data_IF_531173827816
#
_entry.id   IF_531173827816
#
_cell.length_a   1.000
_cell.length_b   1.000
_cell.length_c   1.000
_cell.angle_alpha   90.00
_cell.angle_beta   90.00
_cell.angle_gamma   90.00
#
_symmetry.space_group_name_H-M   'P 1'
#
loop_
_entity.id
_entity.type
_entity.pdbx_description
1 polymer ?
#
# COMPACT_ATOMS: atom_id res chain seq x y z
N UNK A 1 -29.83 -19.12 -36.45
CA UNK A 1 -31.13 -19.63 -35.74
C UNK A 1 -31.99 -19.21 -37.28
N UNK A 2 -32.66 -20.13 -37.40
CA UNK A 2 -33.87 -19.98 -38.51
C UNK A 2 -35.37 -19.66 -37.81
N UNK A 3 -36.07 -18.88 -38.82
CA UNK A 3 -36.73 -17.97 -38.52
C UNK A 3 -37.83 -18.97 -37.53
N UNK A 4 -38.57 -18.80 -36.21
CA UNK A 4 -39.28 -19.78 -35.66
C UNK A 4 -38.54 -21.09 -34.34
N UNK A 5 -37.30 -20.69 -34.61
CA UNK A 5 -36.49 -21.38 -33.19
C UNK A 5 -36.12 -20.48 -31.91
N UNK A 6 -36.36 -21.23 -30.93
CA UNK A 6 -36.17 -20.95 -29.30
C UNK A 6 -35.16 -21.44 -29.23
N UNK A 7 -33.91 -20.26 -28.97
CA UNK A 7 -33.12 -20.55 -28.00
C UNK A 7 -32.99 -20.15 -26.47
N UNK A 8 -33.12 -21.21 -25.84
CA UNK A 8 -32.86 -20.59 -23.99
C UNK A 8 -31.34 -20.84 -23.73
N UNK A 9 -31.19 -19.75 -23.60
CA UNK A 9 -29.79 -19.41 -22.79
C UNK A 9 -29.73 -19.17 -21.54
N UNK A 10 -29.46 -20.17 -20.74
CA UNK A 10 -28.54 -20.26 -19.20
C UNK A 10 -28.05 -19.31 -19.33
N UNK A 11 -28.38 -18.10 -18.75
CA UNK A 11 -27.06 -17.03 -18.24
C UNK A 11 -26.80 -17.46 -16.98
N UNK A 12 -25.55 -18.43 -16.24
CA UNK A 12 -25.15 -18.74 -15.28
C UNK A 12 -24.51 -17.10 -14.94
N UNK A 13 -25.08 -16.44 -14.06
CA UNK A 13 -24.61 -15.22 -13.62
C UNK A 13 -23.18 -15.66 -13.05
N UNK A 14 -22.23 -15.12 -13.50
CA UNK A 14 -21.05 -15.73 -12.29
C UNK A 14 -21.40 -15.02 -11.18
N UNK A 15 -20.94 -15.94 -10.17
CA UNK A 15 -20.95 -15.54 -8.57
C UNK A 15 -19.99 -14.46 -8.79
N UNK A 16 -20.70 -13.42 -8.22
CA UNK A 16 -20.10 -11.92 -7.95
C UNK A 16 -18.40 -12.25 -7.41
N UNK A 17 -17.22 -12.05 -8.17
CA UNK A 17 -16.06 -12.30 -8.14
C UNK A 17 -15.30 -11.14 -6.54
N UNK A 18 -16.61 -11.00 -5.84
CA UNK A 18 -16.42 -10.02 -4.75
C UNK A 18 -17.59 -10.76 -3.44
N UNK A 19 -17.31 -12.33 -3.77
CA UNK A 19 -18.28 -13.01 -2.40
C UNK A 19 -17.05 -13.11 -1.00
N UNK A 20 -16.15 -12.81 -0.83
CA UNK A 20 -15.80 -12.76 0.65
C UNK A 20 -16.60 -13.07 1.64
N UNK A 21 -16.26 -13.87 2.33
CA UNK A 21 -17.42 -14.15 3.57
C UNK A 21 -16.46 -13.78 4.61
N UNK A 22 -17.43 -13.37 5.36
CA UNK A 22 -17.20 -12.45 7.01
C UNK A 22 -16.28 -12.96 7.72
N UNK A 23 -14.90 -12.84 7.92
CA UNK A 23 -14.04 -13.70 9.26
C UNK A 23 -13.52 -12.93 10.52
N UNK A 24 -13.76 -13.24 11.20
CA UNK A 24 -13.31 -12.34 12.06
C UNK A 24 -11.84 -12.42 12.78
N UNK A 25 -11.55 -11.42 12.98
CA UNK A 25 -9.89 -10.92 12.79
C UNK A 25 -9.79 -9.35 13.61
N UNK A 26 -8.62 -9.16 14.54
CA UNK A 26 -8.02 -8.21 14.99
C UNK A 26 -8.48 -6.74 13.96
N UNK A 27 -8.60 -5.94 13.82
CA UNK A 27 -8.52 -4.72 13.00
C UNK A 27 -8.15 -3.64 14.00
N UNK A 28 -7.15 -3.02 13.74
CA UNK A 28 -6.59 -2.28 14.50
C UNK A 28 -7.21 -0.43 13.76
N UNK A 29 -7.69 0.18 14.41
CA UNK A 29 -8.73 0.95 13.96
C UNK A 29 -8.49 2.33 14.60
N UNK A 30 -7.51 3.20 13.28
CA UNK A 30 -7.30 4.42 14.15
C UNK A 30 -8.29 5.58 14.32
N UNK A 31 -9.29 5.39 13.30
CA UNK A 31 -10.42 6.56 13.41
C UNK A 31 -11.83 5.71 12.70
N UNK A 32 -12.97 5.83 13.30
CA UNK A 32 -13.99 5.66 12.65
C UNK A 32 -15.04 6.50 13.22
N UNK A 33 -16.08 6.83 12.46
CA UNK A 33 -17.54 7.58 12.43
C UNK A 33 -18.79 7.25 11.76
N UNK A 34 -19.69 7.47 11.49
CA UNK A 34 -20.85 6.62 10.81
C UNK A 34 -20.39 6.93 9.05
N UNK A 35 -19.69 7.84 8.72
CA UNK A 35 -19.25 7.97 7.30
C UNK A 35 -17.91 6.67 6.34
N UNK A 36 -17.18 6.96 7.59
CA UNK A 36 -15.98 6.04 7.10
C UNK A 36 -14.98 5.54 8.81
N UNK A 37 -14.03 4.86 7.80
CA UNK A 37 -13.33 3.81 8.90
C UNK A 37 -11.88 4.21 8.28
N UNK A 38 -11.06 3.95 8.82
CA UNK A 38 -9.34 4.06 9.24
C UNK A 38 -8.96 3.08 9.68
N UNK A 39 -8.28 2.37 8.79
CA UNK A 39 -7.03 0.96 9.75
C UNK A 39 -5.74 1.21 9.59
N UNK A 40 -4.94 1.01 10.78
CA UNK A 40 -3.05 0.51 10.48
C UNK A 40 -3.54 -1.08 9.99
N UNK A 41 -3.42 -1.25 9.07
CA UNK A 41 -3.25 -2.47 8.14
C UNK A 41 -1.67 -2.86 8.57
N UNK A 42 -1.55 -3.95 9.28
CA UNK A 42 -0.39 -5.00 9.55
C UNK A 42 0.21 -4.89 8.41
N UNK A 43 1.50 -5.54 8.50
CA UNK A 43 2.10 -6.38 7.20
C UNK A 43 1.96 -7.97 7.39
N UNK A 44 1.70 -8.52 6.20
CA UNK A 44 1.53 -9.66 6.03
C UNK A 44 0.14 -9.80 5.32
N UNK A 45 -1.00 -9.10 5.84
CA UNK A 45 -2.64 -8.99 5.65
C UNK A 45 -2.59 -8.63 4.27
N UNK A 46 -3.25 -9.39 3.40
CA UNK A 46 -4.15 -9.23 2.17
C UNK A 46 -5.24 -8.38 2.17
N UNK A 47 -5.07 -7.25 1.19
CA UNK A 47 -6.18 -6.16 1.53
C UNK A 47 -7.82 -6.76 0.53
N UNK A 48 -7.65 -7.63 -0.34
CA UNK A 48 -9.16 -8.33 -0.82
C UNK A 48 -8.39 -9.65 -1.07
N UNK A 49 -9.11 -10.65 -1.52
CA UNK A 49 -9.58 -11.93 -1.91
C UNK A 49 -9.15 -11.95 -3.24
N UNK A 50 -8.27 -12.94 -3.80
CA UNK A 50 -7.39 -13.19 -4.65
C UNK A 50 -6.80 -14.31 -5.05
N UNK A 51 -6.14 -14.53 -5.96
CA UNK A 51 -5.57 -16.15 -6.25
C UNK A 51 -4.12 -16.32 -5.51
N UNK A 52 -4.64 -17.50 -4.65
CA UNK A 52 -3.59 -17.81 -3.73
C UNK A 52 -3.96 -17.18 -2.09
N UNK A 53 -4.92 -16.51 -2.51
CA UNK A 53 -5.56 -15.65 -0.92
C UNK A 53 -6.97 -15.59 -0.77
N UNK A 54 -7.96 -16.69 -0.96
CA UNK A 54 -9.28 -16.53 -1.22
C UNK A 54 -9.94 -16.22 0.14
N UNK A 55 -9.06 -16.40 1.28
CA UNK A 55 -9.75 -15.70 2.79
C UNK A 55 -8.54 -15.18 3.51
N UNK A 56 -9.32 -14.78 4.95
CA UNK A 56 -8.12 -14.31 5.78
C UNK A 56 -7.34 -12.87 5.08
N UNK A 57 -8.17 -11.82 4.45
CA UNK A 57 -8.10 -10.85 4.16
C UNK A 57 -8.60 -9.80 4.60
N UNK A 58 -8.11 -8.72 4.37
CA UNK A 58 -8.68 -7.26 5.40
C UNK A 58 -10.53 -7.28 4.70
N UNK A 59 -10.82 -7.37 3.54
CA UNK A 59 -12.14 -7.16 3.50
C UNK A 59 -12.89 -8.46 4.10
N UNK A 60 -12.54 -9.78 4.15
CA UNK A 60 -12.95 -10.29 5.04
C UNK A 60 -13.25 -10.17 6.95
N UNK A 61 -12.27 -9.32 7.09
CA UNK A 61 -12.80 -8.76 8.39
C UNK A 61 -13.16 -7.86 8.33
N UNK A 62 -13.33 -6.47 7.76
CA UNK A 62 -14.48 -6.03 7.77
C UNK A 62 -15.81 -6.37 7.34
N UNK A 63 -16.22 -7.18 6.74
CA UNK A 63 -17.45 -7.91 6.60
C UNK A 63 -18.18 -8.31 8.01
N UNK A 64 -16.73 -8.87 8.81
CA UNK A 64 -17.21 -9.40 9.71
C UNK A 64 -17.55 -8.33 10.84
N UNK A 65 -16.74 -7.47 10.72
CA UNK A 65 -16.98 -6.21 11.96
C UNK A 65 -18.05 -4.97 11.77
N UNK A 66 -18.25 -5.08 10.43
CA UNK A 66 -19.83 -4.36 10.12
C UNK A 66 -19.87 -4.89 9.39
N UNK A 67 -21.17 -5.84 8.87
CA UNK A 67 -21.93 -6.45 8.04
C UNK A 67 -22.05 -5.59 6.75
N UNK A 68 -22.65 -4.68 7.41
CA UNK A 68 -23.16 -3.45 6.14
C UNK A 68 -22.12 -3.32 5.54
N UNK A 69 -21.04 -3.23 5.08
CA UNK A 69 -20.16 -3.08 4.28
C UNK A 69 -20.34 -4.03 3.03
N UNK A 70 -21.42 -4.96 2.88
CA UNK A 70 -21.45 -5.95 1.42
C UNK A 70 -21.94 -5.19 1.15
N UNK A 71 -22.43 -3.81 1.11
CA UNK A 71 -23.80 -3.62 0.26
C UNK A 71 -23.00 -2.03 -0.73
N UNK A 72 -21.57 -2.28 -0.14
CA UNK A 72 -20.67 -1.25 -0.45
C UNK A 72 -19.95 -2.17 -1.82
N UNK A 73 -19.75 -1.31 -2.63
CA UNK A 73 -18.51 -1.66 -3.92
C UNK A 73 -16.87 -2.36 -3.05
N UNK A 74 -16.65 -3.60 -2.88
CA UNK A 74 -15.52 -3.89 -2.64
C UNK A 74 -15.43 -3.48 -0.96
N UNK A 75 -16.89 -4.19 -0.18
CA UNK A 75 -16.95 -3.69 1.13
C UNK A 75 -16.50 -2.33 1.53
N UNK A 76 -16.44 -1.44 0.52
CA UNK A 76 -16.36 -0.16 1.06
C UNK A 76 -14.04 0.25 1.08
N UNK A 77 -14.03 -0.58 0.49
CA UNK A 77 -12.44 0.19 0.32
C UNK A 77 -11.92 0.82 -0.84
N UNK A 78 -11.74 1.73 -0.40
CA UNK A 78 -11.20 2.90 -1.43
C UNK A 78 -9.78 3.06 -2.48
N UNK A 79 -9.00 2.51 -2.07
CA UNK A 79 -7.50 1.78 -2.24
C UNK A 79 -6.92 1.04 -1.95
N UNK A 80 -5.67 0.66 -2.04
CA UNK A 80 -4.79 -1.10 -1.58
C UNK A 80 -3.99 -0.96 -1.16
N UNK A 81 -3.34 -1.50 -0.29
CA UNK A 81 -1.69 -1.37 0.25
C UNK A 81 -1.50 -3.03 -0.14
N UNK A 82 -0.23 -3.13 -0.22
CA UNK A 82 0.51 -4.86 -1.09
C UNK A 82 0.23 -5.42 0.15
N UNK A 83 0.58 -6.82 0.47
CA UNK A 83 0.31 -7.29 1.35
C UNK A 83 1.52 -7.28 2.76
N UNK A 84 2.13 -6.92 2.09
CA UNK A 84 3.20 -6.95 3.24
C UNK A 84 3.98 -5.24 3.52
N UNK A 85 3.02 -4.51 3.08
CA UNK A 85 2.83 -3.08 3.03
C UNK A 85 1.83 -2.76 4.41
N UNK A 86 2.51 -2.22 5.26
CA UNK A 86 1.66 -1.52 6.35
C UNK A 86 0.88 -0.21 6.27
N UNK A 87 0.26 0.00 7.34
CA UNK A 87 -0.32 1.82 7.52
C UNK A 87 -1.51 1.88 7.12
N UNK A 88 -1.65 3.36 7.17
CA UNK A 88 -3.10 3.39 6.83
C UNK A 88 -3.72 2.97 5.80
N UNK A 89 -5.32 2.12 5.83
CA UNK A 89 -5.87 2.48 4.61
C UNK A 89 -7.70 2.80 5.04
N UNK A 90 -8.11 3.80 3.84
CA UNK A 90 -9.64 3.79 3.96
C UNK A 90 -10.60 3.36 3.64
N UNK A 91 -11.69 3.44 4.43
CA UNK A 91 -13.30 2.25 3.88
C UNK A 91 -14.49 3.39 3.89
N UNK A 92 -14.91 3.86 2.87
CA UNK A 92 -15.78 4.47 3.14
C UNK A 92 -16.87 3.13 4.05
N UNK A 93 -18.19 3.95 5.09
CA UNK A 93 -18.89 2.90 5.32
C UNK A 93 -20.31 3.42 4.53
N UNK A 94 -20.55 4.33 3.49
CA UNK A 94 -21.63 4.59 3.37
C UNK A 94 -21.55 4.35 1.92
N UNK A 95 -22.77 4.61 1.26
CA UNK A 95 -22.83 4.74 -0.33
C UNK A 95 -22.02 6.30 -0.55
N UNK A 96 -22.93 7.52 -0.27
CA UNK A 96 -22.57 8.89 -0.24
C UNK A 96 -21.02 8.90 0.24
N UNK A 97 -20.73 8.46 1.11
CA UNK A 97 -19.31 8.93 1.52
C UNK A 97 -18.45 8.51 -0.01
N UNK A 98 -18.46 6.66 0.08
CA UNK A 98 -17.71 5.83 -0.92
C UNK A 98 -17.59 7.17 -2.42
N UNK A 99 -18.81 7.33 -2.87
CA UNK A 99 -19.12 7.91 -4.13
C UNK A 99 -18.13 9.21 -3.75
N UNK A 100 -18.16 9.79 -2.99
CA UNK A 100 -17.25 11.03 -2.28
C UNK A 100 -15.94 11.26 -2.44
N UNK A 101 -15.47 10.28 -1.94
CA UNK A 101 -13.72 9.53 -1.77
C UNK A 101 -13.82 9.09 -3.21
N UNK A 102 -14.14 8.14 -3.81
CA UNK A 102 -13.63 7.73 -4.60
C UNK A 102 -13.48 9.04 -5.82
N UNK A 103 -14.25 10.02 -5.74
CA UNK A 103 -14.23 11.68 -6.66
C UNK A 103 -12.88 12.26 -6.07
N UNK A 104 -12.45 11.91 -5.35
CA UNK A 104 -11.77 12.91 -4.39
C UNK A 104 -10.12 12.04 -4.64
N UNK A 105 -10.45 11.08 -4.49
CA UNK A 105 -8.89 9.40 -5.31
C UNK A 105 -8.58 10.26 -6.13
N UNK A 106 -9.54 10.03 -7.55
CA UNK A 106 -9.61 10.81 -9.02
C UNK A 106 -8.87 11.62 -8.91
N UNK A 107 -9.48 13.01 -8.43
CA UNK A 107 -8.77 14.27 -8.02
C UNK A 107 -8.02 14.71 -7.00
N UNK A 108 -7.26 13.74 -6.96
CA UNK A 108 -6.04 13.65 -6.31
C UNK A 108 -5.83 14.30 -5.07
N UNK A 109 -6.91 14.53 -4.70
CA UNK A 109 -7.51 15.18 -3.17
C UNK A 109 -7.37 14.46 -1.75
N UNK A 110 -6.88 13.14 -1.83
CA UNK A 110 -6.29 12.74 -0.94
C UNK A 110 -5.03 12.49 -0.56
N UNK A 111 -4.45 12.85 0.14
CA UNK A 111 -2.90 12.76 0.44
C UNK A 111 -2.29 11.55 1.20
N UNK A 112 -2.10 10.78 0.31
CA UNK A 112 -0.87 9.23 1.10
C UNK A 112 -0.07 9.50 0.83
N UNK A 113 0.75 9.54 1.80
CA UNK A 113 2.29 9.59 2.20
C UNK A 113 2.50 8.70 3.18
N UNK A 114 3.87 7.94 1.74
CA UNK A 114 4.59 6.69 2.83
C UNK A 114 5.72 7.27 3.54
N UNK A 115 6.33 6.27 4.09
CA UNK A 115 8.24 5.92 4.44
C UNK A 115 8.40 5.10 3.96
N UNK A 116 9.77 4.99 3.22
CA UNK A 116 10.67 4.10 2.85
C UNK A 116 11.36 3.86 2.87
N UNK A 117 12.61 2.86 2.67
CA UNK A 117 13.88 2.88 3.21
C UNK A 117 14.31 1.98 1.69
N UNK A 118 15.65 2.62 1.15
CA UNK A 118 15.80 2.40 -0.45
C UNK A 118 17.17 1.95 -0.03
N UNK A 119 17.74 1.10 -0.85
CA UNK A 119 18.99 0.56 -0.97
C UNK A 119 20.13 1.53 -2.12
N UNK A 120 21.17 1.96 -1.49
CA UNK A 120 21.99 3.18 -2.00
C UNK A 120 21.56 4.56 -1.29
N UNK A 121 22.46 5.49 -1.32
CA UNK A 121 22.47 6.86 -1.18
C UNK A 121 22.10 8.04 -2.32
N UNK A 122 21.06 8.36 -2.19
CA UNK A 122 20.17 9.04 -2.98
C UNK A 122 21.00 10.58 -3.37
N UNK A 123 21.40 11.43 -4.11
CA UNK A 123 21.55 13.15 -4.01
C UNK A 123 20.43 13.53 -3.38
N UNK A 124 19.19 13.62 -4.12
CA UNK A 124 18.22 14.27 -3.46
C UNK A 124 16.74 13.66 -3.78
N UNK A 125 15.90 14.22 -3.67
CA UNK A 125 14.28 13.96 -3.94
C UNK A 125 13.70 14.13 -5.18
N UNK A 126 12.74 13.58 -5.88
CA UNK A 126 12.54 14.10 -7.23
C UNK A 126 10.87 13.50 -7.20
N UNK A 127 10.70 13.05 -8.68
CA UNK A 127 9.09 12.58 -9.45
C UNK A 127 9.98 11.51 -10.04
N UNK A 128 8.96 10.59 -10.46
CA UNK A 128 8.84 9.41 -11.40
C UNK A 128 7.75 9.64 -11.87
N UNK A 129 7.59 9.73 -12.79
CA UNK A 129 6.77 10.06 -14.08
C UNK A 129 6.68 9.32 -14.98
N UNK A 130 6.42 7.63 -14.42
CA UNK A 130 6.64 6.60 -15.40
C UNK A 130 5.45 5.67 -15.40
N UNK A 131 4.78 5.30 -16.85
CA UNK A 131 3.79 4.08 -16.98
C UNK A 131 4.23 3.13 -16.47
N UNK A 132 3.23 2.43 -15.52
CA UNK A 132 3.25 1.02 -15.21
C UNK A 132 2.17 -0.19 -16.30
N UNK A 133 2.84 -1.35 -16.11
CA UNK A 133 2.25 -2.32 -16.85
C UNK A 133 2.65 -3.46 -15.83
N UNK A 134 2.08 -4.75 -16.54
CA UNK A 134 2.05 -6.01 -15.71
C UNK A 134 3.45 -6.52 -16.56
N UNK A 135 4.40 -6.86 -15.94
CA UNK A 135 5.97 -7.51 -16.39
C UNK A 135 5.47 -8.70 -17.32
N UNK A 136 6.45 -8.14 -18.28
CA UNK A 136 5.85 -9.25 -19.75
C UNK A 136 6.13 -10.89 -19.53
N UNK A 137 7.04 -11.07 -18.57
CA UNK A 137 7.82 -13.01 -18.87
C UNK A 137 7.31 -12.84 -17.18
N UNK A 138 7.27 -11.64 -16.21
CA UNK A 138 7.25 -12.65 -14.63
C UNK A 138 5.66 -12.05 -14.20
N UNK A 139 4.65 -12.33 -14.21
CA UNK A 139 3.28 -12.24 -14.07
C UNK A 139 2.83 -11.79 -13.00
N UNK A 140 3.86 -12.03 -11.84
CA UNK A 140 3.58 -11.72 -10.37
C UNK A 140 4.22 -10.28 -10.09
N UNK A 141 4.88 -9.36 -11.02
CA UNK A 141 6.16 -8.40 -11.18
C UNK A 141 4.91 -7.29 -11.81
N UNK A 142 5.06 -6.17 -11.71
CA UNK A 142 4.73 -4.82 -12.26
C UNK A 142 6.40 -4.52 -12.93
N UNK A 143 5.97 -3.64 -13.64
CA UNK A 143 7.36 -3.08 -14.42
C UNK A 143 7.12 -1.55 -14.91
N UNK A 144 8.04 -0.66 -15.62
CA UNK A 144 7.93 0.69 -15.86
C UNK A 144 8.06 -0.03 -17.71
N UNK A 145 7.14 0.37 -18.44
CA UNK A 145 6.92 0.29 -19.71
C UNK A 145 5.99 1.35 -20.33
N UNK A 146 6.33 1.70 -22.02
CA UNK A 146 5.75 2.53 -22.68
C UNK A 146 4.58 1.67 -23.19
N UNK A 147 3.34 2.77 -23.05
CA UNK A 147 1.73 1.74 -22.97
C UNK A 147 1.11 1.30 -21.70
N UNK A 148 1.63 1.10 -20.84
CA UNK A 148 1.46 1.09 -19.71
C UNK A 148 0.78 2.39 -19.08
N UNK A 149 -0.17 2.16 -17.58
CA UNK A 149 -0.93 2.66 -17.02
C UNK A 149 -0.33 4.41 -16.67
N UNK A 150 -0.86 5.47 -17.00
CA UNK A 150 0.22 6.46 -16.07
C UNK A 150 0.14 6.63 -14.60
N UNK A 151 1.34 6.69 -13.93
CA UNK A 151 1.87 6.72 -12.64
C UNK A 151 2.79 7.62 -12.27
N UNK A 152 2.56 8.65 -11.07
CA UNK A 152 3.18 9.58 -10.67
C UNK A 152 3.94 9.41 -8.95
N UNK A 153 4.83 9.52 -8.80
CA UNK A 153 5.60 9.34 -7.61
C UNK A 153 6.44 10.56 -7.14
N UNK A 154 5.88 11.10 -6.23
CA UNK A 154 7.03 12.04 -5.79
C UNK A 154 7.85 11.59 -4.19
N UNK A 155 9.17 11.68 -4.40
CA UNK A 155 9.34 11.48 -3.04
C UNK A 155 10.68 12.58 -2.73
N UNK A 156 10.96 12.67 -1.36
CA UNK A 156 11.85 13.50 -0.48
C UNK A 156 12.87 12.84 0.69
N UNK A 157 14.16 12.79 0.41
CA UNK A 157 14.92 12.26 1.32
C UNK A 157 14.91 13.01 2.47
N UNK A 158 14.37 11.81 3.65
CA UNK A 158 14.60 12.29 5.08
C UNK A 158 15.94 12.44 5.53
N UNK A 159 16.84 11.22 5.57
CA UNK A 159 17.85 11.07 6.37
C UNK A 159 18.48 9.80 4.84
N UNK A 160 20.09 10.10 5.23
CA UNK A 160 20.92 9.70 4.50
C UNK A 160 21.52 8.54 5.39
N UNK A 161 22.40 7.37 4.71
CA UNK A 161 23.20 6.45 5.50
C UNK A 161 23.78 6.50 4.35
N UNK A 162 25.03 5.79 5.26
CA UNK A 162 25.97 5.50 4.48
C UNK A 162 25.82 4.53 3.38
N UNK A 163 24.83 3.83 2.79
CA UNK A 163 24.70 2.78 1.84
C UNK A 163 23.07 2.88 1.66
N UNK A 164 22.23 3.54 2.34
CA UNK A 164 20.73 3.43 2.33
C UNK A 164 20.14 5.17 2.49
N UNK A 165 19.10 5.23 1.81
CA UNK A 165 17.98 6.10 2.04
C UNK A 165 16.91 5.67 2.65
N UNK A 166 16.15 7.04 3.70
CA UNK A 166 15.01 7.03 4.42
C UNK A 166 14.24 8.17 3.33
N UNK A 167 13.27 7.98 3.04
CA UNK A 167 12.20 8.75 2.22
C UNK A 167 11.52 9.02 2.76
N UNK A 168 10.52 10.03 2.64
CA UNK A 168 8.97 10.15 2.56
C UNK A 168 8.79 9.82 0.59
N UNK A 169 7.22 9.55 0.49
CA UNK A 169 6.75 9.33 -0.51
C UNK A 169 5.29 9.67 -0.88
N UNK A 170 5.21 10.51 -2.02
CA UNK A 170 3.80 10.89 -1.97
C UNK A 170 3.67 10.41 -3.31
N UNK A 171 2.06 9.89 -3.85
CA UNK A 171 1.15 9.34 -4.65
C UNK A 171 0.45 10.34 -5.34
N UNK A 172 0.26 10.52 -6.38
CA UNK A 172 -0.82 10.72 -7.37
C UNK A 172 -1.27 9.85 -7.46
N UNK A 173 -1.16 8.60 -7.93
CA UNK A 173 -1.92 7.88 -8.68
C UNK A 173 -1.36 6.11 -7.82
N UNK A 174 -2.18 5.56 -7.82
CA UNK A 174 -2.34 4.62 -6.96
C UNK A 174 -2.28 2.77 -7.76
N UNK A 175 -1.09 2.72 -8.43
CA UNK A 175 -1.28 1.33 -9.45
C UNK A 175 -0.63 -0.03 -8.48
N UNK A 176 -0.38 -0.93 -8.74
CA UNK A 176 0.41 -1.86 -8.13
C UNK A 176 1.47 -2.02 -8.26
N UNK A 177 2.25 -1.96 -6.73
CA UNK A 177 4.03 -2.33 -6.27
C UNK A 177 4.06 -0.77 -7.11
N UNK A 178 3.25 0.20 -7.22
CA UNK A 178 3.64 1.80 -7.81
C UNK A 178 5.15 2.24 -7.04
N UNK A 179 5.14 2.28 -5.92
CA UNK A 179 6.29 2.92 -5.18
C UNK A 179 7.19 2.05 -5.27
N UNK A 180 7.28 0.76 -4.86
CA UNK A 180 8.42 -0.41 -5.44
C UNK A 180 8.82 -0.41 -6.74
N UNK A 181 7.74 -0.46 -7.75
CA UNK A 181 8.32 -0.05 -9.28
C UNK A 181 9.25 0.71 -9.62
N UNK A 182 8.74 2.00 -9.25
CA UNK A 182 9.15 3.31 -9.35
C UNK A 182 10.77 3.61 -8.83
N UNK A 183 10.88 3.01 -7.53
CA UNK A 183 12.19 2.83 -6.93
C UNK A 183 13.07 2.22 -7.32
N UNK A 184 12.88 0.81 -8.22
CA UNK A 184 13.69 0.19 -8.55
C UNK A 184 14.03 0.37 -9.93
N UNK A 185 13.29 1.12 -10.75
CA UNK A 185 13.25 2.14 -11.74
C UNK A 185 14.62 3.13 -11.63
N UNK A 186 14.32 4.00 -10.88
CA UNK A 186 15.60 4.89 -10.53
C UNK A 186 16.98 4.05 -9.99
N UNK A 187 16.70 2.92 -9.68
CA UNK A 187 17.76 2.27 -8.75
C UNK A 187 18.21 2.46 -7.84
N UNK A 188 17.39 2.80 -6.90
CA UNK A 188 17.39 2.56 -5.42
C UNK A 188 15.44 1.87 -5.11
N UNK A 189 15.68 0.42 -5.62
CA UNK A 189 14.71 -0.65 -4.61
C UNK A 189 14.67 -0.56 -2.89
N UNK A 190 13.46 -0.70 -2.65
CA UNK A 190 13.08 -0.48 -1.31
C UNK A 190 13.98 -2.04 -0.62
N UNK A 191 14.51 -1.75 0.75
CA UNK A 191 15.06 -2.68 1.39
C UNK A 191 14.26 -3.87 1.77
N UNK A 192 14.60 -4.80 1.82
CA UNK A 192 13.66 -6.26 1.92
C UNK A 192 12.95 -6.52 0.94
N UNK A 193 12.55 -5.99 -0.10
CA UNK A 193 11.82 -6.22 -0.97
C UNK A 193 12.03 -7.35 -1.91
N UNK A 194 11.44 -8.37 -1.82
CA UNK A 194 11.18 -9.83 -2.49
C UNK A 194 11.46 -10.21 -4.03
N UNK A 195 10.77 -9.11 -4.56
CA UNK A 195 10.17 -8.84 -6.13
C UNK A 195 10.84 -7.90 -6.81
N UNK A 196 11.82 -7.03 -6.09
CA UNK A 196 12.07 -5.81 -6.89
C UNK A 196 13.95 -5.45 -6.19
N UNK A 197 14.41 -5.62 -5.17
CA UNK A 197 15.77 -5.24 -4.62
C UNK A 197 16.41 -5.82 -4.77
N UNK A 198 16.36 -7.57 -5.90
CA UNK A 198 17.33 -8.56 -6.47
C UNK A 198 17.86 -9.29 -4.78
N UNK A 199 19.08 -9.56 -5.41
CA UNK A 199 19.97 -10.38 -3.88
C UNK A 199 20.28 -9.60 -2.85
N UNK A 200 19.82 -9.44 -1.74
CA UNK A 200 20.57 -9.51 -0.45
C UNK A 200 21.82 -8.48 -0.36
N UNK A 201 22.29 -7.29 -0.41
CA UNK A 201 23.49 -6.81 -0.47
C UNK A 201 23.97 -6.63 0.88
N UNK A 202 25.06 -6.76 1.52
CA UNK A 202 25.46 -6.49 2.88
C UNK A 202 26.39 -5.46 2.52
N UNK A 203 26.44 -4.46 3.08
CA UNK A 203 27.73 -3.27 2.44
C UNK A 203 29.15 -3.83 3.52
N UNK A 204 29.68 -3.55 2.84
CA UNK A 204 31.13 -3.72 3.84
C UNK A 204 31.41 -2.72 4.71
N UNK A 205 31.66 -3.34 5.60
CA UNK A 205 31.85 -2.70 7.23
C UNK A 205 30.34 -2.60 7.61
N UNK A 206 29.30 -3.11 7.21
CA UNK A 206 28.40 -3.04 8.28
C UNK A 206 28.46 -3.66 9.71
N UNK A 207 28.19 -3.03 10.60
CA UNK A 207 27.90 -3.61 12.08
C UNK A 207 27.36 -4.87 11.85
N UNK A 208 27.41 -5.64 13.05
CA UNK A 208 26.88 -7.07 13.34
C UNK A 208 25.41 -6.94 13.44
N UNK A 209 24.34 -5.26 14.27
CA UNK A 209 23.36 -5.28 14.39
C UNK A 209 22.50 -4.76 12.69
N UNK A 210 23.51 -4.18 12.36
CA UNK A 210 22.83 -3.62 10.63
C UNK A 210 22.64 -5.30 10.06
N UNK A 211 23.61 -5.90 9.70
CA UNK A 211 23.66 -7.34 8.84
C UNK A 211 23.00 -7.90 9.52
N UNK A 212 22.28 -8.06 11.19
CA UNK A 212 21.30 -9.03 11.67
C UNK A 212 19.74 -8.50 11.06
N UNK A 213 19.94 -6.97 11.20
CA UNK A 213 18.79 -6.38 10.80
C UNK A 213 18.44 -6.75 9.17
N UNK A 214 19.16 -6.12 8.15
CA UNK A 214 19.13 -6.37 6.98
C UNK A 214 18.55 -7.72 6.54
N UNK A 215 19.35 -8.95 7.19
CA UNK A 215 18.69 -10.40 6.90
C UNK A 215 17.23 -10.60 7.52
N UNK A 216 17.34 -10.14 8.89
CA UNK A 216 15.98 -10.58 9.11
C UNK A 216 14.43 -9.51 8.67
N UNK A 217 15.12 -8.42 7.73
CA UNK A 217 13.84 -7.67 7.43
C UNK A 217 13.39 -8.40 6.01
N UNK A 218 12.58 -8.95 5.83
CA UNK A 218 11.76 -9.59 4.94
C UNK A 218 10.77 -9.31 4.15
N UNK A 219 10.67 -8.29 4.15
CA UNK A 219 9.44 -7.55 2.99
C UNK A 219 9.89 -6.05 2.66
N UNK A 220 9.26 -5.73 1.61
CA UNK A 220 9.31 -3.83 1.53
C UNK A 220 9.36 -3.75 2.55
N UNK A 221 10.86 -2.35 2.70
CA UNK A 221 10.08 -1.25 3.59
C UNK A 221 9.80 -0.27 3.56
N UNK A 222 8.75 -0.21 3.41
CA UNK A 222 7.55 0.71 2.87
C UNK A 222 6.03 0.35 4.04
N UNK A 223 5.65 1.52 4.60
CA UNK A 223 4.72 1.93 5.35
C UNK A 223 3.80 2.93 5.22
N UNK A 224 2.57 3.33 4.66
CA UNK A 224 1.31 3.95 4.58
C UNK A 224 1.47 4.95 5.98
N UNK A 225 1.88 6.15 6.54
CA UNK A 225 2.34 6.70 7.32
C UNK A 225 1.52 8.02 7.64
N UNK A 226 0.75 8.61 6.45
CA UNK A 226 -0.16 9.82 6.98
C UNK A 226 -1.08 9.28 6.04
N UNK A 227 -2.18 10.04 6.24
CA UNK A 227 -3.41 10.03 5.52
C UNK A 227 -4.20 11.20 5.45
N UNK A 228 -4.55 12.62 4.77
CA UNK A 228 -5.29 13.35 4.70
C UNK A 228 -5.84 13.18 4.10
N UNK A 229 -7.95 13.43 4.00
CA UNK A 229 -8.51 13.99 3.22
C UNK A 229 -9.93 14.95 4.00
N UNK A 230 -10.56 15.43 3.14
CA UNK A 230 -11.71 15.98 3.85
C UNK A 230 -13.25 15.27 4.03
N UNK A 231 -13.19 15.30 5.10
CA UNK A 231 -14.42 14.26 5.29
C UNK A 231 -16.09 14.35 4.53
N UNK A 232 -16.57 13.25 4.00
CA UNK A 232 -17.51 13.63 3.13
C UNK A 232 -18.63 14.03 3.59
N UNK A 233 -19.10 13.82 4.77
CA UNK A 233 -19.89 14.80 5.59
C UNK A 233 -19.88 16.26 5.60
N UNK A 234 -19.12 15.92 6.61
CA UNK A 234 -18.57 17.54 7.69
C UNK A 234 -17.87 18.71 6.79
N UNK A 235 -17.01 17.73 6.12
CA UNK A 235 -16.43 18.48 5.45
C UNK A 235 -15.14 19.20 5.71
N UNK A 236 -14.94 19.01 7.56
CA UNK A 236 -13.93 18.75 7.74
C UNK A 236 -12.17 18.12 7.36
N UNK A 237 -11.07 18.68 7.66
CA UNK A 237 -9.83 17.93 7.04
C UNK A 237 -9.53 17.02 8.57
N UNK A 238 -9.69 15.67 7.93
CA UNK A 238 -9.18 14.77 8.59
C UNK A 238 -7.33 14.21 8.12
N UNK A 239 -6.80 14.54 9.16
CA UNK A 239 -5.12 14.45 8.72
C UNK A 239 -4.57 13.40 9.92
N UNK A 240 -4.00 12.03 9.37
CA UNK A 240 -4.12 10.77 10.32
C UNK A 240 -2.71 10.34 10.08
N UNK A 241 -1.91 10.01 11.18
CA UNK A 241 -0.41 9.58 11.61
C UNK A 241 -0.54 8.22 12.30
N UNK A 242 0.15 6.70 11.28
CA UNK A 242 0.16 5.88 11.47
C UNK A 242 1.87 5.48 12.45
N UNK A 243 1.73 4.76 13.27
CA UNK A 243 3.04 4.39 13.93
C UNK A 243 4.05 3.93 13.13
N UNK A 244 5.24 3.85 13.02
CA UNK A 244 6.47 3.21 12.39
C UNK A 244 5.99 1.85 13.12
N UNK A 245 5.79 0.74 12.15
CA UNK A 245 5.73 -0.51 12.69
C UNK A 245 6.99 -0.98 13.73
N UNK A 246 7.30 -1.36 14.53
CA UNK A 246 8.55 -2.19 15.27
C UNK A 246 9.66 -2.57 14.61
N UNK A 247 9.63 -3.37 13.50
CA UNK A 247 10.70 -3.76 12.79
C UNK A 247 10.58 -2.98 11.77
N UNK A 248 10.33 -2.09 11.51
CA UNK A 248 10.95 -0.68 10.47
C UNK A 248 11.55 0.56 11.80
N UNK A 249 10.93 0.35 12.24
CA UNK A 249 11.78 1.26 13.50
C UNK A 249 13.10 0.73 14.20
N UNK A 250 13.07 -0.88 14.00
CA UNK A 250 14.56 -1.85 14.47
C UNK A 250 15.44 -1.35 13.08
N UNK A 251 14.91 -1.63 11.98
CA UNK A 251 15.45 -1.09 10.74
C UNK A 251 16.33 0.15 10.53
N UNK A 252 15.07 1.34 10.92
CA UNK A 252 16.31 2.65 11.05
C UNK A 252 17.05 2.60 12.07
N UNK A 253 17.11 2.57 13.16
CA UNK A 253 17.97 1.93 14.68
C UNK A 253 19.05 1.65 13.84
N UNK A 254 18.91 0.47 13.32
CA UNK A 254 20.88 -0.08 12.93
C UNK A 254 20.85 0.73 11.55
N UNK A 255 20.15 1.33 10.66
CA UNK A 255 20.98 2.21 10.19
C UNK A 255 21.48 3.61 10.55
N UNK A 256 20.55 4.05 11.54
CA UNK A 256 21.23 5.40 12.38
C UNK A 256 21.95 5.38 13.66
N UNK A 257 22.56 3.53 14.09
CA UNK A 257 23.51 3.66 15.28
C UNK A 257 22.97 3.77 16.59
N UNK A 258 21.76 4.56 16.66
CA UNK A 258 21.00 5.15 17.67
C UNK A 258 19.21 5.02 17.51
N UNK A 259 19.13 4.20 18.09
CA UNK A 259 17.28 4.81 18.35
C UNK A 259 16.73 5.75 18.74
N UNK A 260 17.20 7.14 19.85
CA UNK A 260 16.62 8.07 19.33
C UNK A 260 17.03 8.85 18.68
N UNK A 261 17.69 8.74 17.65
CA UNK A 261 17.83 9.22 15.97
C UNK A 261 16.73 9.00 15.38
N UNK A 262 16.02 7.97 15.45
CA UNK A 262 14.58 7.54 15.03
C UNK A 262 14.00 8.47 14.93
N UNK A 263 13.10 9.01 16.42
CA UNK A 263 12.14 9.80 16.84
C UNK A 263 12.96 11.01 16.00
N UNK A 264 14.24 11.67 16.21
CA UNK A 264 13.91 12.82 15.66
C UNK A 264 14.08 12.83 13.79
N UNK A 265 14.20 11.78 13.07
CA UNK A 265 14.13 11.63 11.75
C UNK A 265 12.23 11.73 11.54
N UNK A 266 11.31 11.48 12.57
CA UNK A 266 10.23 11.31 12.16
C UNK A 266 9.34 12.86 12.54
N UNK A 267 10.31 13.69 13.21
CA UNK A 267 9.52 15.14 14.00
C UNK A 267 9.42 16.03 12.85
#
# INVERSE_FOLDING_TARGET
>A
VLAGQWAVIGIVEPEPADSAQPEAMALSIVHEDHEVLVIDKPAGLVVHPGAGNPAGTLQNGLLAYLPALAELPRSGILHRLDKDTSGLLLVAKTIPAHTRLVRDLEARRITREYRAVCVGTMTGGGVVDEPISRHRSQRTKMAVEQGGRAAVTHYRVLARFAHHTYIAVRLETGRTHQIRVHMAHVRHPLVGDPAYSGRLIIPAGATPRLTDALRSFRRQALHARRLCFVHPASGETIDLLAPLPADFRALLAALADDDAAVDRLER
#
